data_IF_931038292032
#
_entry.id   IF_931038292032
#
_cell.length_a   1.000
_cell.length_b   1.000
_cell.length_c   1.000
_cell.angle_alpha   90.00
_cell.angle_beta   90.00
_cell.angle_gamma   90.00
#
_symmetry.space_group_name_H-M   'P 1'
#
loop_
_entity.id
_entity.type
_entity.pdbx_description
1 polymer ?
#
# COMPACT_ATOMS: atom_id res chain seq x y z
N UNK A 1 -44.16 23.90 -50.14
CA UNK A 1 -43.20 22.74 -50.16
C UNK A 1 -41.76 22.57 -49.26
N UNK A 2 -41.79 22.40 -48.55
CA UNK A 2 -40.66 22.14 -47.33
C UNK A 2 -40.91 20.79 -46.64
N UNK A 3 -40.47 19.57 -46.74
CA UNK A 3 -40.06 18.68 -45.45
C UNK A 3 -39.63 17.66 -46.49
N UNK A 4 -37.98 17.95 -46.61
CA UNK A 4 -37.50 17.26 -47.54
C UNK A 4 -35.79 17.07 -46.68
N UNK A 5 -35.42 18.45 -45.91
CA UNK A 5 -34.12 18.38 -45.72
C UNK A 5 -33.57 17.85 -43.77
N UNK A 6 -34.19 16.90 -43.37
CA UNK A 6 -34.32 16.76 -42.00
C UNK A 6 -34.12 14.88 -42.08
N UNK A 7 -33.52 14.30 -42.53
CA UNK A 7 -33.27 12.89 -42.32
C UNK A 7 -31.44 12.41 -42.74
N UNK A 8 -30.89 13.58 -42.80
CA UNK A 8 -29.22 13.10 -43.12
C UNK A 8 -28.58 13.77 -42.09
N UNK A 9 -29.24 14.12 -40.87
CA UNK A 9 -27.83 14.60 -39.72
C UNK A 9 -27.89 13.42 -38.78
N UNK A 10 -29.32 13.04 -38.29
CA UNK A 10 -29.10 11.55 -37.75
C UNK A 10 -27.94 10.50 -38.24
N UNK A 11 -27.52 10.19 -39.43
CA UNK A 11 -27.12 8.66 -39.65
C UNK A 11 -25.31 9.12 -39.54
N UNK A 12 -25.21 9.79 -38.87
CA UNK A 12 -23.28 9.89 -38.62
C UNK A 12 -23.21 10.19 -37.50
N UNK A 13 -24.16 9.70 -35.77
CA UNK A 13 -24.36 10.05 -35.06
C UNK A 13 -23.66 8.57 -34.18
N UNK A 14 -23.67 7.29 -34.74
CA UNK A 14 -23.08 6.27 -34.09
C UNK A 14 -21.59 6.21 -34.37
N UNK A 15 -20.81 6.57 -34.80
CA UNK A 15 -19.85 7.27 -35.11
C UNK A 15 -18.66 7.77 -34.51
N UNK A 16 -18.90 8.23 -33.55
CA UNK A 16 -18.54 9.22 -32.66
C UNK A 16 -18.58 8.81 -31.12
N UNK A 17 -19.04 8.14 -30.38
CA UNK A 17 -19.87 7.52 -29.26
C UNK A 17 -18.66 6.49 -28.83
N UNK A 18 -17.77 5.87 -29.91
CA UNK A 18 -16.93 5.29 -29.02
C UNK A 18 -15.21 5.78 -28.75
N UNK A 19 -15.29 7.33 -29.04
CA UNK A 19 -13.94 7.77 -28.50
C UNK A 19 -14.50 8.11 -27.13
N UNK A 20 -15.29 9.04 -27.07
CA UNK A 20 -15.48 9.38 -25.33
C UNK A 20 -15.73 8.61 -24.41
N UNK A 21 -16.20 7.43 -24.67
CA UNK A 21 -15.92 6.10 -23.69
C UNK A 21 -14.90 5.70 -23.74
N UNK A 22 -13.90 5.30 -24.89
CA UNK A 22 -12.47 5.08 -24.30
C UNK A 22 -11.70 6.04 -23.70
N UNK A 23 -11.98 7.32 -24.25
CA UNK A 23 -10.99 8.39 -23.43
C UNK A 23 -11.56 8.60 -22.29
N UNK A 24 -13.27 8.21 -21.32
CA UNK A 24 -12.94 8.40 -20.40
C UNK A 24 -12.51 7.21 -19.22
N UNK A 25 -12.02 6.04 -20.58
CA UNK A 25 -11.36 4.32 -19.43
C UNK A 25 -9.82 5.51 -19.49
N UNK A 26 -9.10 6.04 -20.10
CA UNK A 26 -8.09 6.54 -20.41
C UNK A 26 -7.15 7.59 -19.85
N UNK A 27 -8.04 8.83 -18.97
CA UNK A 27 -8.28 9.97 -18.50
C UNK A 27 -8.06 10.34 -17.68
N UNK A 28 -8.48 9.32 -16.09
CA UNK A 28 -8.11 9.77 -14.86
C UNK A 28 -7.61 8.55 -13.99
N UNK A 29 -6.55 9.37 -13.55
CA UNK A 29 -5.51 8.89 -12.55
C UNK A 29 -6.15 8.92 -11.31
N UNK A 30 -6.56 7.88 -10.33
CA UNK A 30 -6.71 7.92 -9.43
C UNK A 30 -6.22 9.23 -8.31
N UNK A 31 -7.18 9.79 -7.89
CA UNK A 31 -6.85 10.93 -7.12
C UNK A 31 -7.75 10.60 -5.61
N UNK A 32 -6.71 9.46 -5.13
CA UNK A 32 -6.75 9.69 -3.42
C UNK A 32 -5.89 10.42 -2.80
N UNK A 33 -6.58 11.31 -2.25
CA UNK A 33 -6.00 12.64 -1.53
C UNK A 33 -6.18 12.28 0.25
N UNK A 34 -6.64 11.86 0.63
CA UNK A 34 -7.43 11.12 1.54
C UNK A 34 -6.46 10.12 2.73
N UNK A 35 -5.19 9.82 2.22
CA UNK A 35 -4.43 8.83 3.20
C UNK A 35 -4.51 9.16 4.88
N UNK A 36 -4.85 7.77 5.24
CA UNK A 36 -4.60 8.83 6.91
C UNK A 36 -3.85 7.60 7.69
N UNK A 37 -2.89 7.72 8.97
CA UNK A 37 -2.37 6.57 9.26
C UNK A 37 -2.66 5.91 10.56
N UNK A 38 -3.54 4.72 10.53
CA UNK A 38 -4.54 4.38 11.71
C UNK A 38 -3.18 3.79 12.82
N UNK A 39 -2.35 3.00 12.65
CA UNK A 39 -1.61 1.72 13.61
C UNK A 39 -0.24 1.20 12.98
N UNK A 40 0.50 0.86 14.18
CA UNK A 40 1.88 0.53 13.93
C UNK A 40 1.84 -0.49 14.66
N UNK A 41 2.05 -2.18 14.41
CA UNK A 41 2.71 -3.04 15.60
C UNK A 41 3.65 -3.51 14.73
N UNK A 42 4.85 -4.15 15.54
CA UNK A 42 5.34 -5.13 14.72
C UNK A 42 4.81 -6.78 14.65
N UNK A 43 5.46 -7.44 14.08
CA UNK A 43 4.39 -9.00 13.87
C UNK A 43 5.37 -9.87 13.05
N UNK A 44 5.23 -10.78 12.98
CA UNK A 44 6.62 -11.60 12.29
C UNK A 44 5.23 -11.77 10.94
N UNK A 45 5.54 -11.57 9.72
CA UNK A 45 4.92 -11.83 8.27
C UNK A 45 4.43 -13.17 7.80
N UNK A 46 4.68 -14.29 8.68
CA UNK A 46 4.44 -15.66 8.69
C UNK A 46 3.09 -15.85 9.38
N UNK A 47 3.29 -15.17 10.34
CA UNK A 47 2.00 -15.25 11.18
C UNK A 47 0.63 -14.64 10.35
N UNK A 48 0.87 -14.08 9.39
CA UNK A 48 -0.51 -13.74 8.32
C UNK A 48 -0.21 -14.57 6.70
N UNK A 49 -0.48 -15.54 6.96
CA UNK A 49 -0.79 -16.53 5.96
C UNK A 49 -2.18 -15.98 4.44
N UNK A 50 -2.89 -15.48 5.11
CA UNK A 50 -4.11 -14.49 4.38
C UNK A 50 -3.58 -13.74 3.47
N UNK A 51 -2.40 -13.28 3.80
CA UNK A 51 -1.58 -12.30 2.92
C UNK A 51 -0.70 -13.03 2.02
N UNK A 52 -0.38 -14.59 1.64
CA UNK A 52 0.91 -14.86 0.87
C UNK A 52 -0.24 -15.12 -0.50
N UNK A 53 0.43 -15.38 -1.59
CA UNK A 53 0.06 -15.82 -2.89
C UNK A 53 -0.35 -17.28 -2.49
N UNK A 54 -0.84 -18.17 -3.07
CA UNK A 54 -1.08 -19.39 -2.95
C UNK A 54 0.17 -20.40 -3.86
N UNK A 55 1.10 -19.65 -4.35
CA UNK A 55 2.23 -19.84 -5.34
C UNK A 55 3.42 -19.76 -4.03
N UNK A 56 3.37 -19.11 -3.21
CA UNK A 56 4.56 -18.60 -2.36
C UNK A 56 4.88 -19.93 -1.21
N UNK A 57 6.11 -19.68 -1.31
CA UNK A 57 6.47 -20.57 -0.24
C UNK A 57 6.75 -20.32 1.02
N UNK A 58 6.11 -20.57 1.86
CA UNK A 58 5.95 -19.84 3.14
C UNK A 58 8.14 -19.95 3.79
N UNK A 59 8.48 -18.93 4.10
CA UNK A 59 10.07 -19.23 4.61
C UNK A 59 9.97 -19.95 6.30
N UNK A 60 10.91 -21.21 6.43
CA UNK A 60 11.13 -21.52 7.47
C UNK A 60 11.74 -21.09 8.88
N UNK A 61 12.23 -19.73 8.06
CA UNK A 61 13.05 -19.06 9.35
C UNK A 61 11.41 -17.76 9.66
N UNK A 62 12.04 -17.13 11.08
CA UNK A 62 10.82 -15.76 11.13
C UNK A 62 11.28 -14.49 10.36
N UNK A 63 10.15 -13.80 10.02
CA UNK A 63 10.45 -12.40 9.17
C UNK A 63 9.51 -11.41 9.89
N UNK A 64 10.46 -10.93 10.90
CA UNK A 64 10.12 -9.63 11.88
C UNK A 64 9.95 -8.90 10.87
N UNK A 65 8.84 -8.03 11.00
CA UNK A 65 8.17 -7.16 10.00
C UNK A 65 7.22 -6.22 10.91
N UNK A 66 6.86 -5.00 10.31
CA UNK A 66 6.36 -3.70 10.46
C UNK A 66 4.79 -4.43 9.87
N UNK A 67 3.48 -4.54 10.35
CA UNK A 67 2.26 -4.40 9.64
C UNK A 67 2.05 -2.84 10.78
N UNK A 68 1.71 -1.93 9.11
CA UNK A 68 1.23 -0.22 9.03
C UNK A 68 0.12 -0.49 8.56
N UNK A 69 -1.22 0.03 9.02
CA UNK A 69 -2.39 0.31 8.75
C UNK A 69 -2.94 1.33 8.46
N UNK A 70 -3.40 1.59 7.63
CA UNK A 70 -3.71 2.73 6.99
C UNK A 70 -5.57 2.94 6.58
N UNK A 71 -6.21 4.05 6.28
CA UNK A 71 -7.33 4.51 5.68
C UNK A 71 -7.78 5.33 4.84
N UNK A 72 -8.46 4.91 4.00
CA UNK A 72 -9.16 5.66 2.51
C UNK A 72 -10.56 5.78 2.91
N UNK A 73 -11.29 7.06 2.53
CA UNK A 73 -12.40 6.42 1.91
C UNK A 73 -12.75 5.82 0.20
N UNK A 74 -11.53 6.13 0.15
CA UNK A 74 -11.59 5.35 -1.52
C UNK A 74 -11.85 3.34 -1.11
N UNK A 75 -12.76 2.72 -2.41
CA UNK A 75 -12.33 1.40 -2.25
C UNK A 75 -11.13 1.25 -3.38
N UNK A 76 -10.39 0.52 -2.68
CA UNK A 76 -8.63 0.24 -3.83
C UNK A 76 -8.68 -1.17 -4.01
N UNK A 77 -9.72 -2.05 -4.18
CA UNK A 77 -10.02 -3.32 -4.60
C UNK A 77 -10.81 -2.80 -6.01
N UNK A 78 -11.89 -1.68 -6.00
CA UNK A 78 -12.75 -1.35 -7.39
C UNK A 78 -11.64 -0.62 -7.64
N UNK A 79 -10.79 0.28 -7.54
CA UNK A 79 -9.55 1.14 -8.09
C UNK A 79 -9.05 0.23 -9.17
N UNK A 80 -8.51 -0.74 -8.48
CA UNK A 80 -7.58 -1.72 -9.49
C UNK A 80 -8.97 -2.56 -10.26
N UNK A 81 -9.80 -2.99 -9.97
CA UNK A 81 -10.61 -3.68 -10.52
C UNK A 81 -10.80 -2.84 -11.79
N UNK A 82 -11.31 -1.76 -11.81
CA UNK A 82 -12.36 -0.84 -12.90
C UNK A 82 -11.37 -0.34 -13.74
N UNK A 83 -9.77 0.33 -13.52
CA UNK A 83 -9.08 0.70 -13.73
C UNK A 83 -7.60 -0.12 -14.20
N UNK A 84 -7.60 -1.16 -13.86
CA UNK A 84 -6.33 -1.97 -13.87
C UNK A 84 -5.12 -1.00 -13.15
N UNK A 85 -5.32 0.02 -12.02
CA UNK A 85 -4.19 0.67 -11.68
C UNK A 85 -3.43 0.03 -10.76
N UNK A 86 -2.15 -0.68 -10.82
CA UNK A 86 -1.40 -1.15 -9.58
C UNK A 86 -1.62 -0.38 -8.02
N UNK A 87 -1.61 -0.64 -6.73
CA UNK A 87 -2.13 -0.36 -6.17
C UNK A 87 -0.97 -0.74 -4.96
N UNK A 88 0.56 0.19 -4.75
CA UNK A 88 1.20 -0.08 -4.01
C UNK A 88 1.79 0.75 -3.13
N UNK A 89 1.98 0.60 -1.99
CA UNK A 89 2.46 1.50 -0.65
C UNK A 89 3.90 1.25 -1.11
N UNK A 90 3.96 2.49 -1.45
CA UNK A 90 5.93 3.02 -1.30
C UNK A 90 6.12 3.59 0.14
N UNK A 91 7.10 3.45 0.90
CA UNK A 91 7.30 3.63 2.23
C UNK A 91 8.98 4.67 2.22
N UNK A 92 9.54 5.79 2.61
CA UNK A 92 10.28 6.43 2.63
C UNK A 92 10.79 7.24 4.12
N UNK A 93 11.67 7.16 4.32
CA UNK A 93 11.91 7.83 5.63
C UNK A 93 11.75 10.01 5.31
N UNK A 94 11.21 10.49 5.87
CA UNK A 94 10.60 11.64 5.94
C UNK A 94 11.70 12.31 5.46
N UNK A 95 11.67 13.46 4.77
CA UNK A 95 12.76 14.32 4.67
C UNK A 95 11.72 15.81 4.50
N UNK A 96 12.11 16.61 5.46
CA UNK A 96 11.22 18.16 6.02
C UNK A 96 9.33 17.98 5.99
N UNK A 97 9.42 16.85 6.61
CA UNK A 97 8.01 16.04 6.44
C UNK A 97 7.53 15.96 5.31
N UNK A 98 8.14 15.41 4.38
CA UNK A 98 7.85 15.07 3.02
C UNK A 98 8.35 13.54 2.31
N UNK A 99 7.60 12.73 2.00
CA UNK A 99 7.80 11.87 0.95
C UNK A 99 9.19 11.84 0.32
N UNK A 100 10.19 11.06 0.56
CA UNK A 100 11.31 11.86 -0.15
C UNK A 100 11.87 10.18 -1.35
N UNK A 101 11.82 9.92 -2.41
CA UNK A 101 11.70 9.10 -3.45
C UNK A 101 13.01 8.32 -3.80
N UNK A 102 14.38 9.27 -3.07
CA UNK A 102 15.45 8.82 -2.90
C UNK A 102 15.93 7.81 -1.31
N UNK A 103 15.21 7.35 -0.66
CA UNK A 103 15.38 7.45 0.67
C UNK A 103 14.06 6.15 0.82
N UNK A 104 13.75 5.10 -0.27
CA UNK A 104 12.74 4.15 0.33
C UNK A 104 12.97 3.41 1.19
N UNK A 105 12.23 2.69 1.82
CA UNK A 105 12.23 1.25 2.59
C UNK A 105 11.87 0.11 2.10
N UNK A 106 12.54 -0.76 2.29
CA UNK A 106 11.95 -2.37 1.88
C UNK A 106 10.82 -2.78 2.55
N UNK A 107 10.53 -3.80 1.96
CA UNK A 107 9.40 -4.64 2.77
C UNK A 107 8.04 -5.01 1.25
N UNK A 108 7.46 -5.61 1.98
CA UNK A 108 5.70 -6.10 0.72
C UNK A 108 5.15 -4.31 0.88
N UNK A 109 5.32 -4.14 -0.73
CA UNK A 109 4.40 -3.08 -1.24
C UNK A 109 3.13 -3.30 -1.48
N UNK A 110 2.51 -4.32 -1.28
CA UNK A 110 1.39 -5.05 -1.36
C UNK A 110 0.34 -4.60 -0.47
N UNK A 111 -0.89 -3.76 -1.26
CA UNK A 111 -2.12 -3.66 -0.20
C UNK A 111 -2.67 -4.75 0.39
N UNK A 112 -3.22 -4.62 1.46
CA UNK A 112 -4.32 -5.98 1.80
C UNK A 112 -5.50 -5.45 2.75
N UNK A 113 -6.22 -6.09 2.36
CA UNK A 113 -7.70 -6.19 2.80
C UNK A 113 -7.90 -7.46 4.33
N UNK A 114 -8.48 -7.44 5.13
CA UNK A 114 -8.52 -8.62 6.09
C UNK A 114 -8.91 -9.58 4.86
N UNK A 115 -9.15 -9.94 3.77
CA UNK A 115 -9.79 -10.77 2.66
C UNK A 115 -8.32 -10.96 1.89
N UNK A 116 -7.11 -10.42 1.75
CA UNK A 116 -6.91 -10.43 1.21
C UNK A 116 -5.90 -9.42 0.53
N UNK A 117 -5.17 -9.56 -0.57
CA UNK A 117 -4.44 -8.56 -1.59
C UNK A 117 -5.20 -7.66 -2.59
N UNK A 118 -5.59 -6.20 -2.25
CA UNK A 118 -6.40 -5.89 -2.74
C UNK A 118 -6.70 -5.75 -4.77
N UNK A 119 -5.22 -6.04 -5.27
CA UNK A 119 -4.58 -6.50 -6.63
C UNK A 119 -5.75 -8.09 -6.70
N UNK A 120 -5.81 -8.66 -6.24
CA UNK A 120 -6.77 -10.06 -5.99
C UNK A 120 -7.95 -10.37 -6.06
N UNK A 121 -8.59 -9.20 -5.83
CA UNK A 121 -10.47 -9.34 -5.44
C UNK A 121 -10.98 -9.51 -6.54
N UNK A 122 -10.25 -9.81 -7.65
CA UNK A 122 -11.23 -9.67 -9.01
C UNK A 122 -12.04 -8.74 -9.62
N UNK A 123 -12.81 -9.06 -10.85
CA UNK A 123 -13.33 -7.78 -11.25
C UNK A 123 -14.35 -7.04 -10.78
N UNK A 124 -15.55 -7.96 -9.84
CA UNK A 124 -15.96 -7.40 -9.02
C UNK A 124 -16.09 -7.41 -7.80
N UNK A 125 -15.47 -6.80 -6.87
CA UNK A 125 -14.91 -7.26 -5.84
C UNK A 125 -16.49 -6.47 -4.76
N UNK A 126 -16.66 -7.69 -3.75
CA UNK A 126 -17.31 -7.42 -3.03
C UNK A 126 -17.31 -6.17 -2.62
N UNK A 127 -18.20 -5.35 -1.99
CA UNK A 127 -18.17 -4.16 -1.18
C UNK A 127 -17.58 -4.42 0.27
N UNK A 128 -16.50 -3.33 0.37
CA UNK A 128 -15.67 -3.68 1.48
C UNK A 128 -16.46 -2.68 3.05
N UNK A 129 -15.76 -3.48 4.67
CA UNK A 129 -16.53 -3.06 5.79
C UNK A 129 -15.82 -1.74 5.40
N UNK A 130 -16.92 -0.72 6.23
CA UNK A 130 -16.53 0.80 6.60
C UNK A 130 -16.47 1.28 7.61
N UNK A 131 -15.73 1.92 8.46
CA UNK A 131 -15.32 2.30 9.49
C UNK A 131 -16.72 3.61 9.63
N UNK A 132 -16.93 4.00 10.93
CA UNK A 132 -18.45 4.93 11.85
C UNK A 132 -17.88 6.36 10.52
N UNK A 133 -16.84 6.91 10.32
CA UNK A 133 -16.19 7.74 9.34
C UNK A 133 -16.28 8.07 7.82
N UNK A 134 -16.85 6.46 7.21
CA UNK A 134 -16.90 6.31 5.85
C UNK A 134 -15.32 5.54 5.15
N UNK A 135 -14.51 5.46 6.14
CA UNK A 135 -13.28 5.11 5.69
C UNK A 135 -12.98 3.52 5.53
N UNK A 136 -12.26 3.15 4.85
CA UNK A 136 -11.85 1.99 4.35
C UNK A 136 -10.10 1.25 5.43
N UNK A 137 -10.59 0.65 5.98
CA UNK A 137 -8.64 0.30 6.87
C UNK A 137 -8.10 -0.78 5.84
N UNK A 138 -6.97 -0.82 5.18
CA UNK A 138 -6.05 -1.62 4.51
C UNK A 138 -4.50 -1.43 5.25
N UNK A 139 -3.50 -2.38 5.11
CA UNK A 139 -2.51 -3.21 5.82
C UNK A 139 -1.96 -3.37 4.71
N UNK A 140 -0.13 -2.96 4.98
CA UNK A 140 1.18 -3.36 4.02
C UNK A 140 2.29 -3.92 5.37
N UNK A 141 3.59 -3.90 4.86
CA UNK A 141 4.49 -4.46 5.44
C UNK A 141 5.84 -3.98 4.99
N UNK A 142 5.98 -3.05 5.69
CA UNK A 142 7.46 -2.52 5.71
C UNK A 142 8.53 -3.69 6.59
N UNK A 143 9.68 -4.03 6.32
CA UNK A 143 10.88 -3.96 6.97
C UNK A 143 11.11 -3.64 7.86
N UNK A 144 11.30 -4.30 9.04
CA UNK A 144 11.70 -3.43 10.18
C UNK A 144 13.39 -2.65 9.91
N UNK A 145 14.59 -4.20 9.39
CA UNK A 145 15.20 -3.75 8.75
C UNK A 145 15.53 -3.50 7.57
N UNK A 146 15.46 -2.22 6.56
CA UNK A 146 15.49 -2.03 5.39
C UNK A 146 17.67 -2.24 5.03
N UNK A 147 17.13 -2.51 3.70
CA UNK A 147 18.20 -3.03 2.62
C UNK A 147 18.26 -2.79 1.54
N UNK A 148 19.46 -1.70 1.75
CA UNK A 148 20.14 -1.05 0.33
C UNK A 148 20.57 -2.20 -0.66
N UNK A 149 19.35 -2.47 -1.64
CA UNK A 149 20.41 -3.58 -3.21
C UNK A 149 19.66 -4.87 -2.78
N UNK A 150 18.56 -4.77 -1.49
CA UNK A 150 17.75 -5.90 -1.99
C UNK A 150 17.08 -5.89 -3.40
N UNK A 151 16.21 -5.23 -3.77
CA UNK A 151 15.53 -4.70 -5.26
C UNK A 151 16.50 -4.49 -6.02
N UNK A 152 16.52 -5.04 -7.05
CA UNK A 152 17.64 -4.92 -8.43
C UNK A 152 16.95 -4.89 -9.20
N UNK A 153 17.67 -3.98 -10.09
CA UNK A 153 16.82 -4.27 -12.42
C UNK A 153 17.82 -4.47 -12.87
N UNK A 154 18.23 -5.97 -13.00
CA UNK A 154 19.21 -6.96 -13.45
C UNK A 154 20.35 -6.96 -12.40
N UNK A 155 21.61 -6.71 -12.80
CA UNK A 155 22.65 -6.50 -12.06
C UNK A 155 22.77 -5.18 -10.92
N UNK A 156 21.75 -4.42 -11.36
CA UNK A 156 21.96 -3.31 -11.01
C UNK A 156 21.59 -2.86 -9.25
N UNK A 157 21.64 -2.29 -8.29
CA UNK A 157 20.76 -2.94 -6.95
C UNK A 157 20.16 -1.29 -7.25
N UNK A 158 18.99 -1.13 -7.04
CA UNK A 158 18.18 0.00 -6.99
C UNK A 158 18.72 0.73 -6.16
N UNK A 159 19.18 2.29 -6.54
CA UNK A 159 19.67 3.70 -6.02
C UNK A 159 18.37 4.08 -4.76
N UNK A 160 17.66 3.72 -4.79
CA UNK A 160 16.03 4.68 -4.27
C UNK A 160 15.89 3.68 -2.97
N UNK A 161 16.48 2.56 -2.59
CA UNK A 161 16.15 2.24 -0.97
C UNK A 161 17.58 2.28 -0.27
N UNK A 162 17.40 2.42 1.05
CA UNK A 162 18.62 2.71 1.75
C UNK A 162 19.00 1.42 2.85
N UNK A 163 19.96 1.19 3.48
CA UNK A 163 20.18 0.66 4.66
C UNK A 163 19.67 1.16 5.91
N UNK A 164 18.79 0.99 6.57
CA UNK A 164 18.25 1.24 7.89
C UNK A 164 17.58 0.12 9.30
N UNK A 165 18.34 -0.08 9.96
CA UNK A 165 17.26 -0.55 11.16
C UNK A 165 16.31 0.79 12.16
N UNK A 166 15.07 0.34 12.05
CA UNK A 166 14.36 1.32 12.55
C UNK A 166 13.80 0.97 14.24
N UNK A 167 14.63 -0.21 14.15
CA UNK A 167 14.51 -0.76 16.09
C UNK A 167 15.50 0.16 16.77
N UNK A 168 16.87 0.58 16.42
CA UNK A 168 17.71 1.19 16.52
C UNK A 168 17.92 2.46 15.96
N UNK A 169 17.62 2.86 15.45
CA UNK A 169 17.11 4.40 14.83
C UNK A 169 16.12 4.89 14.14
N UNK A 170 14.60 4.87 15.09
CA UNK A 170 13.49 4.95 14.35
C UNK A 170 13.64 6.57 14.35
N UNK A 171 12.67 6.84 12.97
CA UNK A 171 12.14 8.25 12.41
C UNK A 171 11.14 8.53 11.73
N UNK A 172 10.51 9.12 11.19
CA UNK A 172 9.49 9.53 11.01
C UNK A 172 9.68 9.18 9.34
N UNK A 173 8.32 8.19 9.41
CA UNK A 173 8.47 7.60 7.82
C UNK A 173 6.76 8.41 7.24
N UNK A 174 7.29 8.31 5.87
CA UNK A 174 6.18 9.16 5.10
C UNK A 174 6.22 7.31 3.94
N UNK A 175 4.44 7.23 3.54
CA UNK A 175 4.15 6.29 2.97
C UNK A 175 3.08 6.95 1.60
N UNK A 176 3.12 6.95 0.81
CA UNK A 176 2.27 6.78 -0.34
C UNK A 176 1.70 5.58 -0.63
N UNK A 177 0.32 5.59 -2.05
CA UNK A 177 0.11 4.62 -2.74
C UNK A 177 0.25 5.07 -4.15
N UNK A 178 0.87 4.06 -5.15
CA UNK A 178 1.74 4.74 -5.59
C UNK A 178 1.52 3.91 -7.05
N UNK A 179 0.74 3.49 -8.24
CA UNK A 179 1.25 2.73 -9.45
C UNK A 179 0.56 3.53 -10.82
N UNK A 180 0.21 2.07 -11.50
CA UNK A 180 -0.07 2.34 -13.20
C UNK A 180 -0.85 1.48 -13.99
N UNK A 181 -1.09 1.77 -15.24
CA UNK A 181 -1.58 0.56 -15.85
C UNK A 181 -0.08 0.36 -17.00
N UNK A 182 -0.55 -0.74 -17.88
CA UNK A 182 0.30 -1.25 -18.98
C UNK A 182 0.41 0.25 -19.61
N UNK A 183 -0.90 0.93 -19.96
CA UNK A 183 -1.10 2.10 -20.99
C UNK A 183 -0.37 3.38 -20.72
N UNK A 184 0.92 3.46 -19.43
CA UNK A 184 1.89 4.22 -19.21
C UNK A 184 0.72 5.06 -18.25
N UNK A 185 -0.49 5.27 -17.46
CA UNK A 185 -0.66 6.39 -17.08
C UNK A 185 -0.23 5.91 -15.12
N UNK A 186 0.04 6.37 -14.74
CA UNK A 186 0.66 6.78 -12.84
C UNK A 186 -0.47 7.51 -12.63
N UNK A 187 -0.27 7.11 -11.14
CA UNK A 187 -0.46 8.22 -10.18
C UNK A 187 0.07 7.92 -9.02
N UNK A 188 0.19 9.00 -7.93
CA UNK A 188 0.66 8.82 -6.43
C UNK A 188 -0.37 9.47 -5.66
N UNK A 189 -0.97 8.74 -4.53
CA UNK A 189 -1.79 9.22 -4.01
C UNK A 189 -0.91 10.72 -3.11
N UNK A 190 -1.49 11.23 -2.06
CA UNK A 190 -1.44 12.01 -0.64
C UNK A 190 -0.19 11.25 0.09
N UNK A 191 0.57 11.55 0.90
CA UNK A 191 1.66 11.62 1.50
C UNK A 191 1.18 11.25 3.34
N UNK A 192 1.12 10.27 3.83
CA UNK A 192 0.91 9.85 5.47
C UNK A 192 1.85 9.86 5.96
N UNK A 193 2.22 10.38 7.58
CA UNK A 193 3.49 10.21 7.99
C UNK A 193 2.88 8.93 9.23
N UNK A 194 4.06 8.28 9.18
CA UNK A 194 4.22 7.16 10.49
C UNK A 194 4.93 7.81 11.41
N UNK A 195 4.59 8.13 12.44
CA UNK A 195 5.46 9.31 13.52
C UNK A 195 6.41 7.97 14.34
N UNK A 196 7.23 8.75 14.34
CA UNK A 196 9.00 8.05 15.28
C UNK A 196 8.21 7.10 16.32
N UNK A 197 7.45 7.92 17.18
CA UNK A 197 7.29 7.69 18.22
C UNK A 197 6.13 6.48 18.14
N UNK A 198 5.19 6.53 17.42
CA UNK A 198 4.51 5.30 16.49
C UNK A 198 5.78 4.27 16.51
N UNK A 199 6.79 4.29 16.08
CA UNK A 199 7.21 2.68 15.95
C UNK A 199 8.17 2.32 16.96
N UNK A 200 8.30 3.19 17.95
CA UNK A 200 9.01 3.42 19.69
C UNK A 200 8.14 2.44 20.07
N UNK A 201 7.21 2.88 20.32
CA UNK A 201 6.02 2.40 20.99
C UNK A 201 5.62 1.16 20.63
N UNK A 202 5.87 0.75 19.18
CA UNK A 202 5.75 -0.78 18.46
C UNK A 202 6.39 -1.71 19.08
N UNK A 203 7.79 -1.16 18.88
CA UNK A 203 9.01 -2.01 19.22
C UNK A 203 9.16 -2.20 20.87
N UNK A 204 8.90 -1.07 21.79
CA UNK A 204 8.79 -1.67 22.84
C UNK A 204 7.67 -2.29 23.62
N UNK A 205 6.53 -2.81 22.85
CA UNK A 205 5.69 -3.63 23.28
C UNK A 205 5.96 -5.10 22.84
N UNK A 206 7.15 -5.32 21.77
CA UNK A 206 7.12 -6.33 21.50
C UNK A 206 8.67 -7.16 22.29
N UNK A 207 9.11 -6.04 23.12
CA UNK A 207 9.87 -6.43 23.95
C UNK A 207 9.27 -7.65 25.11
N UNK A 208 9.45 -8.84 25.64
CA UNK A 208 9.28 -9.54 26.56
C UNK A 208 9.80 -8.45 28.19
N UNK A 209 8.45 -9.08 28.48
CA UNK A 209 8.93 -8.53 29.76
C UNK A 209 10.29 -8.56 30.48
N UNK A 210 11.02 -7.96 30.76
CA UNK A 210 12.27 -8.50 31.81
C UNK A 210 12.11 -9.15 32.83
N UNK A 211 12.33 -10.43 32.79
CA UNK A 211 12.20 -11.29 33.72
C UNK A 211 12.79 -11.13 35.08
N UNK A 212 12.26 -10.52 36.20
CA UNK A 212 13.22 -10.31 37.75
C UNK A 212 14.22 -11.32 37.86
N UNK A 213 15.49 -10.79 38.25
CA UNK A 213 16.46 -11.43 38.86
C UNK A 213 15.69 -12.81 39.66
N UNK A 214 16.08 -13.85 39.56
CA UNK A 214 15.32 -14.84 40.63
C UNK A 214 16.31 -14.64 41.97
N UNK A 215 15.62 -14.58 43.04
CA UNK A 215 15.97 -13.95 44.40
C UNK A 215 16.63 -14.90 45.10
N UNK A 216 17.58 -14.27 45.35
CA UNK A 216 18.55 -15.56 45.82
C UNK A 216 18.08 -15.99 46.83
N UNK A 217 18.17 -17.19 47.36
CA UNK A 217 17.92 -18.31 48.86
C UNK A 217 16.61 -18.42 49.49
N UNK A 218 16.25 -19.65 48.98
CA UNK A 218 15.35 -19.95 49.82
C UNK A 218 15.13 -21.64 49.64
N UNK A 219 16.67 -22.13 50.17
CA UNK A 219 16.57 -23.68 50.04
C UNK A 219 16.25 -24.02 51.55
N UNK A 220 15.14 -25.34 51.72
CA UNK A 220 14.52 -25.81 52.78
C UNK A 220 15.49 -25.99 53.34
#
# INVERSE_FOLDING_TARGET
MIARTLRLAAALLPLTLPGCAVWSFMLGSPRIHDLRFESIEVTDFRDHPEFWSASDRLPSQPMPTLLVRFSTAHDLARVYANGGHTILAAVSLCTDARFDGDRLLTGSRSVHTAAGDVMTAGLDPAPLARQADGRIVYSFFPDIVSQAGKYRTGDIPDPEYVSRDLRHDPADLCFRLRGGTMAFTSYTSSTATIPAEALRAAFARDTPPAIPPAAPGTTP
#
